data_IF_323547101731
#
_entry.id   IF_323547101731
#
_cell.length_a   1.000
_cell.length_b   1.000
_cell.length_c   1.000
_cell.angle_alpha   90.00
_cell.angle_beta   90.00
_cell.angle_gamma   90.00
#
_symmetry.space_group_name_H-M   'P 1'
#
loop_
_entity.id
_entity.type
_entity.pdbx_description
1 polymer ?
#
# COMPACT_ATOMS: atom_id res chain seq x y z
N UNK A 1 -10.21 2.57 -23.85
CA UNK A 1 -10.33 2.08 -23.42
C UNK A 1 -9.58 1.55 -22.12
N UNK A 2 -9.93 1.33 -20.99
CA UNK A 2 -9.08 1.33 -19.90
C UNK A 2 -8.51 -0.38 -19.56
N UNK A 3 -7.04 -0.57 -19.16
CA UNK A 3 -6.82 -1.87 -18.73
C UNK A 3 -6.79 -1.77 -17.42
N UNK A 4 -7.43 -2.64 -16.76
CA UNK A 4 -7.08 -2.33 -14.97
C UNK A 4 -6.76 -3.06 -14.26
N UNK A 5 -5.71 -3.54 -13.96
CA UNK A 5 -5.10 -4.92 -12.75
C UNK A 5 -6.38 -4.65 -11.91
N UNK A 6 -6.09 -6.23 -11.96
CA UNK A 6 -7.19 -6.85 -10.43
C UNK A 6 -8.29 -7.18 -10.86
N UNK A 7 -9.38 -7.37 -10.07
CA UNK A 7 -10.81 -8.07 -10.03
C UNK A 7 -11.74 -7.28 -10.46
N UNK A 8 -11.30 -5.88 -9.58
CA UNK A 8 -12.49 -4.93 -8.92
C UNK A 8 -12.04 -3.43 -9.74
N UNK A 9 -13.07 -2.53 -10.14
CA UNK A 9 -12.89 -1.57 -10.68
C UNK A 9 -14.01 -0.46 -10.31
N UNK A 10 -13.83 0.61 -9.91
CA UNK A 10 -14.76 1.43 -9.72
C UNK A 10 -15.15 1.94 -11.11
N UNK A 11 -16.14 2.26 -12.21
CA UNK A 11 -15.90 2.70 -13.52
C UNK A 11 -15.58 4.08 -13.34
N UNK A 12 -14.76 4.74 -14.32
CA UNK A 12 -14.16 5.99 -14.59
C UNK A 12 -15.50 6.74 -15.71
N UNK A 13 -15.97 7.47 -15.05
CA UNK A 13 -17.37 7.75 -16.11
C UNK A 13 -17.95 7.10 -17.13
N UNK A 14 -17.92 7.34 -18.43
CA UNK A 14 -18.43 6.18 -19.76
C UNK A 14 -17.21 5.61 -20.16
N UNK A 15 -16.17 5.92 -19.70
CA UNK A 15 -14.96 5.34 -20.31
C UNK A 15 -15.19 3.45 -20.39
N UNK A 16 -15.37 3.14 -21.26
CA UNK A 16 -15.05 1.16 -21.52
C UNK A 16 -13.59 0.55 -20.95
N UNK A 17 -13.45 -0.27 -19.99
CA UNK A 17 -12.55 -0.97 -19.28
C UNK A 17 -13.17 -2.78 -18.99
N UNK A 18 -11.45 -3.00 -18.94
CA UNK A 18 -11.14 -4.19 -18.53
C UNK A 18 -9.97 -4.47 -17.69
N UNK A 19 -10.99 -5.65 -16.40
CA UNK A 19 -10.15 -6.00 -15.44
C UNK A 19 -9.48 -7.32 -15.83
N UNK A 20 -8.29 -7.18 -14.79
CA UNK A 20 -7.24 -8.35 -15.88
C UNK A 20 -6.58 -9.20 -14.20
N UNK A 21 -6.85 -9.61 -13.90
CA UNK A 21 -6.37 -10.55 -12.53
C UNK A 21 -4.76 -10.54 -13.14
N UNK A 22 -3.51 -10.25 -12.15
CA UNK A 22 -2.21 -9.80 -12.52
C UNK A 22 -1.87 -9.53 -13.46
N UNK A 23 -2.47 -8.25 -14.40
CA UNK A 23 -2.49 -7.67 -15.38
C UNK A 23 -1.30 -6.73 -15.62
N UNK A 24 -0.33 -7.09 -14.49
CA UNK A 24 0.82 -6.45 -14.87
C UNK A 24 1.97 -7.35 -15.46
N UNK A 25 1.60 -8.43 -15.28
CA UNK A 25 2.23 -9.54 -15.56
C UNK A 25 1.85 -9.57 -17.18
N UNK A 26 0.57 -9.14 -17.51
CA UNK A 26 0.21 -9.46 -18.81
C UNK A 26 0.33 -8.26 -20.08
N UNK A 27 0.23 -7.32 -19.62
CA UNK A 27 0.29 -6.02 -20.25
C UNK A 27 1.01 -5.14 -20.06
N UNK A 28 1.87 -4.84 -21.17
CA UNK A 28 2.81 -3.87 -20.65
C UNK A 28 1.92 -2.69 -20.21
N UNK A 29 1.44 -2.08 -20.51
CA UNK A 29 0.56 -0.59 -20.12
C UNK A 29 0.05 -0.47 -18.78
N UNK A 30 -0.41 -1.78 -17.96
CA UNK A 30 -0.17 -1.96 -16.30
C UNK A 30 0.84 -2.18 -16.41
N UNK A 31 2.09 -2.67 -16.39
CA UNK A 31 3.11 -2.75 -16.20
C UNK A 31 3.75 -1.77 -16.13
N UNK A 32 4.15 -0.99 -16.37
CA UNK A 32 4.38 0.76 -17.33
C UNK A 32 3.72 1.82 -15.76
N UNK A 33 2.26 1.17 -15.75
CA UNK A 33 1.46 2.44 -14.44
C UNK A 33 1.89 2.04 -13.32
N UNK A 34 2.14 0.84 -13.10
CA UNK A 34 2.47 0.02 -11.84
C UNK A 34 3.78 0.50 -11.23
N UNK A 35 4.86 0.35 -12.23
CA UNK A 35 6.28 0.88 -11.79
C UNK A 35 6.56 2.50 -11.49
N UNK A 36 6.00 3.32 -12.21
CA UNK A 36 5.00 4.38 -11.86
C UNK A 36 4.44 4.89 -10.65
N UNK A 37 3.49 3.96 -10.26
CA UNK A 37 2.80 4.12 -9.15
C UNK A 37 4.14 3.77 -7.96
N UNK A 38 4.59 2.62 -7.75
CA UNK A 38 5.46 2.18 -6.93
C UNK A 38 6.75 2.90 -6.67
N UNK A 39 7.35 3.49 -7.85
CA UNK A 39 8.44 4.82 -7.50
C UNK A 39 7.92 5.71 -7.07
N UNK A 40 6.76 6.30 -7.47
CA UNK A 40 6.64 7.58 -6.69
C UNK A 40 5.84 7.11 -5.72
N UNK A 41 5.38 6.45 -5.19
CA UNK A 41 4.84 5.48 -3.63
C UNK A 41 6.25 5.51 -2.93
N UNK A 42 6.84 4.93 -3.21
CA UNK A 42 8.54 4.58 -2.35
C UNK A 42 9.25 6.06 -2.29
N UNK A 43 9.18 6.95 -2.80
CA UNK A 43 9.79 8.41 -3.12
C UNK A 43 9.08 9.41 -1.82
N UNK A 44 7.72 9.13 -2.18
CA UNK A 44 6.64 9.25 -1.31
C UNK A 44 6.81 9.47 0.28
N UNK A 45 7.10 7.62 0.06
CA UNK A 45 7.54 7.41 1.61
C UNK A 45 8.58 7.63 2.86
N UNK A 46 9.89 7.80 1.75
CA UNK A 46 11.12 8.25 1.84
C UNK A 46 11.07 9.74 2.21
N UNK A 47 10.25 10.58 1.55
CA UNK A 47 9.81 12.08 2.47
C UNK A 47 9.18 12.07 3.66
N UNK A 48 8.10 11.24 3.72
CA UNK A 48 7.58 11.16 5.40
C UNK A 48 8.40 10.50 5.93
N UNK A 49 8.96 9.74 6.02
CA UNK A 49 10.10 9.40 7.18
C UNK A 49 11.14 10.66 7.95
N UNK A 50 11.51 11.48 6.51
CA UNK A 50 12.20 12.70 7.01
C UNK A 50 11.13 13.51 8.08
N UNK A 51 9.88 13.58 7.80
CA UNK A 51 9.18 14.11 9.05
C UNK A 51 8.95 13.78 10.31
N UNK A 52 8.49 12.32 10.32
CA UNK A 52 8.00 11.31 11.00
C UNK A 52 9.22 9.87 11.31
N UNK A 53 10.48 10.28 11.78
CA UNK A 53 11.54 9.20 11.48
C UNK A 53 11.21 7.91 12.22
N UNK A 54 10.13 7.88 13.47
CA UNK A 54 10.39 6.88 14.38
C UNK A 54 9.38 5.93 13.75
N UNK A 55 9.17 5.48 12.21
CA UNK A 55 7.93 4.87 11.99
C UNK A 55 8.84 3.85 10.77
N UNK A 56 9.73 3.81 10.86
CA UNK A 56 10.90 3.10 9.73
C UNK A 56 9.92 3.32 8.32
N UNK A 57 9.51 3.99 7.61
CA UNK A 57 8.79 4.28 6.75
C UNK A 57 9.71 4.17 5.14
N UNK A 58 10.76 4.82 5.11
CA UNK A 58 11.73 4.36 4.29
C UNK A 58 12.48 3.33 3.48
N UNK A 59 11.78 2.34 5.01
CA UNK A 59 11.99 0.80 4.57
C UNK A 59 10.72 0.09 4.35
N UNK A 60 9.79 0.25 4.98
CA UNK A 60 8.56 -0.88 5.24
C UNK A 60 7.39 -0.36 4.66
N UNK A 61 7.88 1.25 3.85
CA UNK A 61 6.88 1.70 3.13
C UNK A 61 5.50 1.74 3.52
N UNK A 62 5.15 1.81 4.88
CA UNK A 62 3.92 1.79 5.87
C UNK A 62 3.33 0.54 6.01
N UNK A 63 3.97 -0.62 5.80
CA UNK A 63 3.36 -2.25 5.58
C UNK A 63 3.68 -2.22 7.50
N UNK A 64 2.53 -3.26 8.14
CA UNK A 64 2.44 -3.04 9.70
C UNK A 64 3.64 -4.01 9.98
N UNK A 65 5.13 -3.84 10.16
CA UNK A 65 5.70 -4.51 10.46
C UNK A 65 6.35 -4.56 11.94
N UNK A 66 6.65 -5.30 12.01
CA UNK A 66 7.40 -5.56 13.93
C UNK A 66 7.53 -4.20 14.25
N UNK A 67 8.76 -3.09 13.77
CA UNK A 67 9.35 -2.40 13.60
C UNK A 67 8.55 -0.61 13.43
N UNK A 68 7.39 -1.30 12.54
CA UNK A 68 6.36 -0.01 12.89
C UNK A 68 5.27 -0.53 13.59
N UNK A 69 4.97 -1.18 13.87
CA UNK A 69 4.02 -1.43 15.25
C UNK A 69 4.40 -1.14 16.62
N UNK A 70 5.28 -1.51 16.73
CA UNK A 70 6.25 -0.84 17.84
C UNK A 70 6.68 0.71 18.34
N UNK A 71 7.10 0.96 17.03
CA UNK A 71 7.19 2.98 16.94
C UNK A 71 5.17 3.25 17.14
N UNK A 72 4.55 2.83 16.54
CA UNK A 72 3.25 3.03 16.94
C UNK A 72 2.68 3.10 18.56
N UNK A 73 3.04 2.05 19.10
CA UNK A 73 2.86 1.57 20.26
C UNK A 73 3.78 3.01 21.59
N UNK A 74 4.87 3.15 20.89
CA UNK A 74 5.91 4.19 21.77
C UNK A 74 5.21 5.58 21.32
N UNK A 75 5.33 6.04 20.03
CA UNK A 75 5.31 7.33 19.00
C UNK A 75 3.90 7.72 19.03
N UNK A 76 2.32 6.80 19.06
CA UNK A 76 1.44 7.03 18.52
C UNK A 76 0.86 7.21 17.34
N UNK A 77 -0.08 7.29 16.87
CA UNK A 77 -0.38 7.53 15.46
C UNK A 77 -0.59 8.87 14.73
N UNK A 78 -0.43 8.73 13.15
CA UNK A 78 0.41 10.17 12.78
C UNK A 78 -1.14 10.49 11.74
N UNK A 79 -1.55 11.49 11.01
CA UNK A 79 -2.48 12.02 9.82
C UNK A 79 -2.49 11.22 9.07
N UNK A 80 -1.26 10.16 8.47
CA UNK A 80 -1.10 9.60 7.76
C UNK A 80 -1.21 7.57 8.07
N UNK A 81 -1.43 7.93 8.75
CA UNK A 81 -1.59 6.42 9.16
C UNK A 81 -3.29 6.28 9.22
N UNK A 82 -3.71 4.94 8.48
CA UNK A 82 -5.26 5.04 8.17
C UNK A 82 -6.09 3.88 9.61
N UNK A 83 -6.87 4.90 10.00
CA UNK A 83 -7.30 4.64 11.47
C UNK A 83 -8.42 3.29 11.37
N UNK A 84 -9.07 3.34 10.17
CA UNK A 84 -10.20 2.06 9.98
C UNK A 84 -9.07 0.78 10.22
N UNK A 85 -7.88 0.26 10.27
CA UNK A 85 -7.08 -0.49 9.74
C UNK A 85 -6.70 -0.84 11.64
N UNK A 86 -6.29 -2.33 11.58
CA UNK A 86 -5.64 -3.02 12.52
C UNK A 86 -4.24 -2.45 13.00
N UNK A 87 -3.90 -1.65 13.71
CA UNK A 87 -2.27 -0.91 13.43
C UNK A 87 -1.60 -1.54 14.26
N UNK A 88 -2.20 -2.30 15.42
CA UNK A 88 -1.34 -2.57 16.61
C UNK A 88 -1.23 -3.92 16.78
N UNK A 89 -2.54 -4.40 15.70
CA UNK A 89 -2.49 -5.98 15.90
C UNK A 89 -2.72 -6.69 17.20
N UNK A 90 -3.63 -6.00 17.43
CA UNK A 90 -4.80 -5.83 19.04
C UNK A 90 -5.72 -7.87 18.71
N UNK A 91 -6.15 -7.72 17.09
CA UNK A 91 -6.70 -8.66 16.45
C UNK A 91 -5.45 -9.87 16.32
N UNK A 92 -5.73 -11.05 17.01
CA UNK A 92 -5.03 -12.98 16.28
C UNK A 92 -4.82 -12.27 14.85
N UNK A 93 -3.20 -12.27 14.67
CA UNK A 93 -2.57 -12.70 13.60
C UNK A 93 -3.16 -13.78 13.26
N UNK A 94 -3.98 -14.08 11.80
CA UNK A 94 -4.18 -15.49 11.29
C UNK A 94 -3.09 -16.66 11.65
N UNK A 95 -3.10 -17.35 12.36
CA UNK A 95 -2.40 -18.25 12.67
C UNK A 95 -2.79 -19.54 11.24
N UNK A 96 -1.97 -19.34 10.16
CA UNK A 96 -2.33 -20.32 9.26
C UNK A 96 -1.89 -22.25 10.12
N UNK A 97 -3.02 -22.49 10.40
CA UNK A 97 -1.95 -24.37 10.34
C UNK A 97 -1.94 -24.97 9.49
N UNK A 98 -0.39 -25.30 9.52
CA UNK A 98 0.06 -26.04 8.69
C UNK A 98 0.05 -27.45 9.31
#
# INVERSE_FOLDING_TARGET
HLLIDGNRFKKYQDLPHTTVVKGDGKYLSIAAASILAKTYRDDYMNELHKEYPFYDWNSNKGYPTKKHRAAIREHGTTPYHRMTFNLLGTDPQLEIPF
#
